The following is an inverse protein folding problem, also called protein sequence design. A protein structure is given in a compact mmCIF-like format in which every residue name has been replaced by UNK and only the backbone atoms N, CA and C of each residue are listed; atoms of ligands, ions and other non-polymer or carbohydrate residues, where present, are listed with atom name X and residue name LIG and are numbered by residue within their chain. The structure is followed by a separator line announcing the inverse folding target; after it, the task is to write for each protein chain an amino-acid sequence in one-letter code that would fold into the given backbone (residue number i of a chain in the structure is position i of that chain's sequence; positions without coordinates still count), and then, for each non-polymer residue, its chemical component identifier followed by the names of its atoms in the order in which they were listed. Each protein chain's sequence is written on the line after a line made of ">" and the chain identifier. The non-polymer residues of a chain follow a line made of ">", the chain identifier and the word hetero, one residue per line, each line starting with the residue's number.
data_IF_762354773431
#
_entry.id   IF_762354773431
#
_cell.length_a   1.000
_cell.length_b   1.000
_cell.length_c   1.000
_cell.angle_alpha   90.00
_cell.angle_beta   90.00
_cell.angle_gamma   90.00
#
_symmetry.space_group_name_H-M   'P 1'
#
loop_
_entity.id
_entity.type
_entity.pdbx_description
1 polymer ?
#
# COMPACT_ATOMS: atom_id res chain seq x y z
N UNK A 1 -11.23 9.25 20.66
CA UNK A 1 -11.38 9.96 19.34
C UNK A 1 -10.27 9.95 18.55
N UNK A 2 -9.84 9.58 17.78
CA UNK A 2 -8.53 10.40 16.85
C UNK A 2 -8.32 11.05 16.93
N UNK A 3 -8.96 11.78 15.75
CA UNK A 3 -9.72 13.02 15.16
C UNK A 3 -8.14 13.04 13.91
N UNK A 4 -8.15 11.74 13.33
CA UNK A 4 -6.87 11.57 12.56
C UNK A 4 -7.20 12.16 11.15
N UNK A 5 -6.73 12.77 10.18
CA UNK A 5 -6.60 12.89 8.98
C UNK A 5 -5.55 12.62 7.91
N UNK A 6 -6.04 12.18 7.05
CA UNK A 6 -5.16 10.95 6.16
C UNK A 6 -5.73 9.62 5.96
N UNK A 7 -4.83 9.09 4.98
CA UNK A 7 -5.02 6.98 5.46
C UNK A 7 -4.08 6.95 6.36
N UNK A 8 -5.02 5.87 6.65
CA UNK A 8 -3.99 5.20 8.01
C UNK A 8 -4.43 3.47 7.86
N UNK A 9 -3.58 2.88 7.91
CA UNK A 9 -3.91 1.36 7.75
C UNK A 9 -4.02 0.52 9.78
N UNK A 10 -5.02 -0.41 9.54
CA UNK A 10 -5.15 -1.04 10.74
C UNK A 10 -4.79 -2.71 10.43
N UNK A 11 -3.66 -3.14 10.52
CA UNK A 11 -3.71 -4.87 10.52
C UNK A 11 -4.27 -5.28 11.77
N UNK A 12 -4.92 -6.81 11.25
CA UNK A 12 -5.64 -7.50 12.59
C UNK A 12 -5.39 -8.94 11.83
N UNK A 13 -5.33 -9.85 12.88
CA UNK A 13 -5.33 -11.58 13.15
C UNK A 13 -6.52 -11.54 13.02
N UNK A 14 -6.61 -12.67 12.05
CA UNK A 14 -8.17 -13.61 12.14
C UNK A 14 -7.85 -14.94 12.51
N UNK A 15 -8.19 -15.40 13.51
CA UNK A 15 -8.23 -16.82 14.34
C UNK A 15 -9.75 -17.27 15.02
N UNK A 16 -10.07 -18.24 14.15
CA UNK A 16 -11.25 -18.30 13.80
C UNK A 16 -11.68 -17.66 12.99
N UNK A 17 -13.35 -17.30 13.42
CA UNK A 17 -13.83 -16.12 12.81
C UNK A 17 -14.16 -14.97 13.79
N UNK A 18 -13.10 -14.23 14.51
CA UNK A 18 -12.76 -13.68 14.78
C UNK A 18 -11.74 -12.27 14.68
N UNK A 19 -12.28 -11.38 14.28
CA UNK A 19 -11.13 -10.23 14.38
C UNK A 19 -10.50 -9.89 15.34
N UNK A 20 -9.03 -9.60 15.21
CA UNK A 20 -8.25 -9.26 16.25
C UNK A 20 -6.97 -8.39 16.06
N UNK A 21 -7.19 -6.77 16.53
CA UNK A 21 -6.31 -5.94 15.79
C UNK A 21 -5.22 -6.04 16.41
N UNK A 22 -3.99 -5.83 15.61
CA UNK A 22 -2.61 -6.04 15.58
C UNK A 22 -2.10 -4.90 15.70
N UNK A 23 -2.17 -4.34 14.65
CA UNK A 23 -0.96 -2.84 14.71
C UNK A 23 -2.07 -1.98 14.08
N UNK A 24 -1.93 -0.86 14.41
CA UNK A 24 -2.17 0.63 13.79
C UNK A 24 -1.29 2.01 12.93
N UNK A 25 -0.94 1.85 12.11
CA UNK A 25 -0.15 2.82 11.47
C UNK A 25 -1.26 4.34 10.79
N UNK A 26 -0.75 5.36 11.28
CA UNK A 26 -1.41 6.32 11.32
C UNK A 26 -0.77 7.18 9.99
N UNK A 27 -0.48 6.20 8.50
CA UNK A 27 0.41 6.68 7.86
C UNK A 27 -0.24 5.71 6.57
N UNK A 28 0.32 6.34 5.01
CA UNK A 28 0.18 5.10 4.02
C UNK A 28 1.17 3.80 4.49
N UNK A 29 0.85 2.84 3.74
CA UNK A 29 1.10 1.39 4.45
C UNK A 29 1.61 0.59 3.56
N UNK A 30 2.82 -0.41 3.16
CA UNK A 30 3.54 -1.10 2.70
C UNK A 30 2.10 -1.93 1.98
N UNK A 31 1.28 -2.64 3.18
CA UNK A 31 -0.15 -3.44 2.51
C UNK A 31 -0.87 -2.75 1.30
N UNK A 32 -0.80 -1.85 1.52
CA UNK A 32 -1.49 -0.89 0.37
C UNK A 32 -0.96 -0.06 -1.02
N UNK A 33 0.64 -0.54 -1.09
CA UNK A 33 0.96 -0.41 -2.54
C UNK A 33 0.33 -0.71 -3.90
N UNK A 34 -0.38 -1.68 -3.26
CA UNK A 34 -1.28 -2.60 -4.85
C UNK A 34 -1.94 -1.73 -5.23
N UNK A 35 -2.98 -0.17 -3.99
CA UNK A 35 -3.90 0.70 -4.79
C UNK A 35 -3.28 1.51 -5.91
N UNK A 36 -1.77 1.65 -6.50
CA UNK A 36 -1.53 2.38 -7.47
C UNK A 36 -1.85 2.50 -8.74
N UNK A 37 -1.62 1.15 -9.06
CA UNK A 37 -2.38 0.65 -10.24
C UNK A 37 -3.76 -0.05 -10.17
N UNK A 38 -4.27 -0.86 -8.69
CA UNK A 38 -5.23 -2.14 -8.28
C UNK A 38 -6.50 -1.07 -8.01
N UNK A 39 -6.53 0.43 -7.91
CA UNK A 39 -7.93 1.38 -7.37
C UNK A 39 -7.92 2.45 -7.66
N UNK A 40 -9.14 2.88 -8.48
CA UNK A 40 -9.31 3.75 -8.84
C UNK A 40 -8.39 5.41 -8.38
N UNK A 41 -8.25 4.94 -6.93
CA UNK A 41 -7.46 6.30 -6.65
C UNK A 41 -6.53 5.56 -5.14
N UNK A 42 -5.60 5.70 -5.65
CA UNK A 42 -4.02 5.22 -4.86
C UNK A 42 -4.23 5.81 -3.21
N UNK A 43 -3.75 4.85 -2.10
CA UNK A 43 -3.52 5.18 -0.66
C UNK A 43 -2.99 6.50 -0.72
N UNK A 44 -1.74 6.61 -1.69
CA UNK A 44 -0.92 7.83 -1.85
C UNK A 44 -2.07 9.51 -2.40
N UNK A 45 -2.70 8.73 -3.14
CA UNK A 45 -3.63 10.05 -3.78
C UNK A 45 -4.55 10.64 -2.98
N UNK A 46 -5.18 9.34 -2.13
CA UNK A 46 -6.11 10.15 -1.33
C UNK A 46 -5.77 9.95 0.01
N UNK A 47 -4.31 10.25 0.74
CA UNK A 47 -4.03 10.69 1.46
C UNK A 47 -3.84 12.11 1.35
N UNK A 48 -2.72 12.50 -0.33
CA UNK A 48 -3.01 13.73 -0.22
C UNK A 48 -4.19 14.52 -0.17
N UNK A 49 -5.12 14.04 -0.59
CA UNK A 49 -6.43 14.71 -1.11
C UNK A 49 -7.26 14.81 0.81
N UNK A 50 -6.92 14.22 1.22
CA UNK A 50 -7.37 14.48 2.53
C UNK A 50 -6.65 15.57 3.47
N UNK A 51 -5.01 15.11 3.53
CA UNK A 51 -4.73 16.34 3.84
C UNK A 51 -4.11 17.96 3.34
N UNK A 52 -4.95 17.96 2.28
CA UNK A 52 -5.40 19.16 1.73
C UNK A 52 -6.76 19.37 1.73
N UNK A 53 -7.85 19.08 1.84
CA UNK A 53 -9.19 19.32 2.58
C UNK A 53 -9.47 19.39 1.23
N UNK A 54 -8.88 18.38 -0.07
CA UNK A 54 -9.67 18.06 -1.33
C UNK A 54 -10.75 16.69 -1.37
N UNK A 55 -12.20 16.95 -2.07
CA UNK A 55 -12.66 15.60 -1.79
C UNK A 55 -11.68 14.51 -1.96
N UNK A 56 -12.59 13.14 -1.39
CA UNK A 56 -11.76 12.10 -1.51
C UNK A 56 -11.78 11.46 -3.08
N UNK A 57 -11.07 10.61 -3.26
CA UNK A 57 -10.82 9.62 -4.67
C UNK A 57 -11.77 8.69 -4.20
N UNK A 58 -12.01 7.72 -5.54
CA UNK A 58 -12.70 6.13 -5.38
C UNK A 58 -12.09 5.47 -5.00
N UNK A 59 -12.22 4.81 -3.52
CA UNK A 59 -11.29 3.78 -3.46
C UNK A 59 -11.67 2.48 -4.39
N UNK A 60 -12.19 2.22 -4.66
CA UNK A 60 -12.66 1.12 -5.63
C UNK A 60 -11.53 -0.03 -5.98
N UNK A 61 -11.32 -1.07 -5.94
CA UNK A 61 -10.48 -1.70 -6.88
C UNK A 61 -10.89 -1.76 -8.55
N UNK A 62 -10.05 -1.52 -9.37
CA UNK A 62 -10.27 -2.20 -10.98
C UNK A 62 -10.35 -3.25 -11.24
N UNK A 63 -10.05 -4.46 -10.04
CA UNK A 63 -9.97 -5.35 -10.39
C UNK A 63 -9.20 -5.99 -9.51
N UNK A 64 -8.44 -7.92 -9.26
CA UNK A 64 -7.99 -8.29 -8.94
C UNK A 64 -6.22 -7.81 -9.23
N UNK A 65 -5.62 -7.47 -7.70
CA UNK A 65 -4.02 -7.19 -8.19
C UNK A 65 -3.52 -8.10 -7.23
N UNK A 66 -2.19 -8.04 -7.08
CA UNK A 66 -0.82 -8.62 -5.98
C UNK A 66 0.25 -7.37 -6.06
N UNK A 67 0.52 -7.63 -5.27
CA UNK A 67 1.45 -6.55 -5.18
C UNK A 67 2.94 -7.97 -4.06
N UNK A 68 4.30 -7.85 -4.94
CA UNK A 68 5.50 -8.38 -4.12
C UNK A 68 6.31 -7.35 -3.27
N UNK A 69 6.47 -7.39 -2.51
CA UNK A 69 7.80 -6.63 -1.62
C UNK A 69 9.22 -7.29 -2.42
N UNK A 70 10.08 -6.54 -2.78
CA UNK A 70 11.54 -7.13 -3.21
C UNK A 70 12.27 -6.69 -2.44
N UNK A 71 12.90 -7.49 -1.43
CA UNK A 71 13.70 -7.06 -0.63
C UNK A 71 15.23 -7.51 -0.37
N UNK A 72 15.96 -6.24 -0.29
CA UNK A 72 17.50 -6.66 -0.51
C UNK A 72 17.73 -5.94 -2.22
N UNK A 73 17.66 -6.62 -2.52
CA UNK A 73 18.09 -6.63 -4.33
C UNK A 73 16.68 -6.92 -5.05
N UNK A 74 16.62 -6.34 -6.50
CA UNK A 74 15.71 -6.65 -7.60
C UNK A 74 16.27 -7.89 -8.36
N UNK A 75 16.00 -8.42 -8.08
CA UNK A 75 15.52 -9.99 -9.55
C UNK A 75 15.50 -9.51 -10.90
N UNK A 76 16.65 -10.31 -11.53
CA UNK A 76 16.61 -10.08 -12.89
C UNK A 76 15.20 -10.88 -13.50
N UNK A 77 14.38 -11.79 -12.37
CA UNK A 77 13.47 -11.84 -13.29
C UNK A 77 12.15 -11.09 -13.18
N UNK A 78 12.34 -9.87 -12.38
CA UNK A 78 11.42 -8.86 -11.16
C UNK A 78 11.78 -7.87 -13.05
N UNK A 79 12.77 -7.69 -13.48
CA UNK A 79 12.49 -6.85 -14.62
C UNK A 79 12.24 -7.74 -15.89
N UNK A 80 12.42 -8.92 -16.33
CA UNK A 80 11.98 -9.84 -17.41
C UNK A 80 10.22 -9.99 -17.20
N UNK A 81 9.40 -9.34 -16.14
CA UNK A 81 8.07 -9.50 -15.95
C UNK A 81 7.20 -9.03 -17.36
N UNK A 82 7.21 -9.45 -18.17
CA UNK A 82 6.17 -8.94 -19.26
C UNK A 82 4.52 -8.46 -18.96
N UNK A 83 4.15 -8.41 -18.03
CA UNK A 83 3.52 -8.13 -17.22
C UNK A 83 3.22 -7.94 -15.79
N UNK A 84 3.66 -6.20 -15.68
CA UNK A 84 3.52 -5.87 -14.29
C UNK A 84 3.76 -4.79 -14.37
N UNK A 85 4.36 -4.22 -12.87
CA UNK A 85 4.60 -2.51 -12.60
C UNK A 85 5.81 -2.72 -11.44
N UNK A 86 6.81 -2.70 -11.66
CA UNK A 86 8.05 -2.37 -11.10
C UNK A 86 7.88 -1.12 -10.61
N UNK A 87 8.04 -1.15 -9.20
CA UNK A 87 8.50 0.10 -8.39
C UNK A 87 9.75 0.12 -7.74
N UNK A 88 10.88 0.55 -8.54
CA UNK A 88 11.87 0.79 -7.63
C UNK A 88 12.20 1.80 -6.89
N UNK A 89 12.46 1.72 -5.88
CA UNK A 89 12.88 2.89 -4.70
C UNK A 89 13.79 4.02 -5.13
N UNK A 90 15.21 3.10 -6.01
CA UNK A 90 16.44 3.51 -6.11
C UNK A 90 17.62 3.90 -4.82
N UNK A 91 17.08 2.69 -4.11
CA UNK A 91 17.82 2.65 -3.35
C UNK A 91 18.99 1.76 -3.09
N UNK A 92 20.01 2.28 -2.42
CA UNK A 92 21.31 0.82 -2.57
C UNK A 92 20.81 0.22 -1.53
N UNK A 93 21.30 -1.19 -1.45
CA UNK A 93 21.31 -2.15 -0.51
C UNK A 93 21.82 -1.92 1.06
N UNK A 94 21.48 -2.18 1.88
CA UNK A 94 22.36 -1.37 3.35
C UNK A 94 22.43 -2.90 4.01
N UNK A 95 23.42 -2.99 4.53
CA UNK A 95 24.21 -4.28 5.11
C UNK A 95 23.51 -3.63 6.74
N UNK A 96 22.95 -4.63 7.35
CA UNK A 96 22.22 -5.08 8.22
C UNK A 96 23.26 -4.91 9.50
#
# INVERSE_FOLDING_TARGET
>A
RLDYVGVAALEFFVVDDALTANEFAPRVHNSGHWTIEGAVTSQFSNHIRAITDRKLGSPAARGHAIMINLIGDIPSAALAIAKGHLHDYGKAPRVG
#
